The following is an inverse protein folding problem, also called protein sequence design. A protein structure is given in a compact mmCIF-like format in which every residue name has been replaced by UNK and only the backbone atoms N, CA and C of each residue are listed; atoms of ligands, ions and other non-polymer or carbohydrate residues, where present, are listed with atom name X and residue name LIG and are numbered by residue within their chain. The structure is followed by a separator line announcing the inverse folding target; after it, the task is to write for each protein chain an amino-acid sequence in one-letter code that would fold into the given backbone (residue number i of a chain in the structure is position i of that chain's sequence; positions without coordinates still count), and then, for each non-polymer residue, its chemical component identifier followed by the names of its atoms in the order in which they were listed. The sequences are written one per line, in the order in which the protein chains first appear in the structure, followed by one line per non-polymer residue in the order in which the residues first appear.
data_IF_233030264390
#
_entry.id   IF_233030264390
#
_cell.length_a   1.000
_cell.length_b   1.000
_cell.length_c   1.000
_cell.angle_alpha   90.00
_cell.angle_beta   90.00
_cell.angle_gamma   90.00
#
_symmetry.space_group_name_H-M   'P 1'
#
loop_
_entity.id
_entity.type
_entity.pdbx_description
1 polymer ?
#
# COMPACT_ATOMS: atom_id res chain seq x y z
N UNK A 1 -13.04 -0.51 7.98
CA UNK A 1 -12.68 -2.08 7.27
C UNK A 1 -11.98 -1.13 6.45
N UNK A 2 -10.75 -2.06 5.74
CA UNK A 2 -10.08 -1.46 4.71
C UNK A 2 -8.58 -2.20 4.88
N UNK A 3 -7.86 -2.34 3.88
CA UNK A 3 -6.58 -2.66 3.77
C UNK A 3 -5.78 -1.87 3.71
N UNK A 4 -4.45 -2.01 4.40
CA UNK A 4 -3.41 -1.44 4.44
C UNK A 4 -2.33 -2.41 3.95
N UNK A 5 -1.68 -2.08 3.06
CA UNK A 5 -0.69 -2.71 1.88
C UNK A 5 0.70 -1.92 2.35
N UNK A 6 1.25 -2.66 2.86
CA UNK A 6 2.96 -2.40 3.00
C UNK A 6 4.02 -2.98 1.98
N UNK A 7 4.87 -2.59 1.15
CA UNK A 7 5.83 -3.24 0.22
C UNK A 7 7.33 -3.32 1.11
N UNK A 8 8.05 -4.61 0.93
CA UNK A 8 9.04 -4.13 1.58
C UNK A 8 10.29 -5.28 0.42
N UNK A 9 11.44 -4.82 0.21
CA UNK A 9 12.69 -5.58 0.01
C UNK A 9 13.01 -6.71 0.16
N UNK A 10 12.78 -8.05 -0.72
CA UNK A 10 13.49 -9.64 0.13
C UNK A 10 14.65 -9.58 -0.11
N UNK A 11 15.22 -8.91 -0.81
CA UNK A 11 17.11 -9.19 -1.03
C UNK A 11 18.00 -8.07 -0.95
N UNK A 12 17.44 -7.00 -1.62
CA UNK A 12 18.44 -5.88 -1.46
C UNK A 12 18.62 -5.32 0.14
N UNK A 13 19.50 -4.20 0.05
CA UNK A 13 20.46 -4.21 1.23
C UNK A 13 19.34 -3.68 2.28
N UNK A 14 19.42 -4.11 3.65
CA UNK A 14 18.67 -4.04 4.38
C UNK A 14 16.81 -5.23 4.50
N UNK A 15 16.95 -5.44 3.39
CA UNK A 15 16.00 -6.64 3.16
C UNK A 15 14.58 -6.71 4.24
N UNK A 16 13.88 -6.16 4.78
CA UNK A 16 12.84 -6.15 5.86
C UNK A 16 12.43 -7.31 5.68
N UNK A 17 11.93 -7.93 4.48
CA UNK A 17 10.90 -8.86 4.10
C UNK A 17 11.86 -10.11 3.55
N UNK A 18 13.28 -10.28 4.05
CA UNK A 18 14.14 -11.50 3.35
C UNK A 18 13.45 -12.70 3.91
N UNK A 19 13.00 -12.74 5.17
CA UNK A 19 12.41 -14.04 5.59
C UNK A 19 10.94 -13.91 5.90
N UNK A 20 10.28 -12.88 4.74
CA UNK A 20 8.83 -12.82 4.91
C UNK A 20 7.78 -14.72 4.61
N UNK A 21 8.60 -15.52 3.97
CA UNK A 21 7.80 -17.03 3.89
C UNK A 21 7.91 -17.54 5.26
N UNK A 22 8.74 -16.96 6.42
CA UNK A 22 9.16 -18.05 7.69
C UNK A 22 8.07 -17.33 8.51
N UNK A 23 6.89 -16.71 8.17
CA UNK A 23 5.33 -16.29 8.84
C UNK A 23 4.45 -17.26 9.07
N UNK A 24 4.04 -17.98 9.96
CA UNK A 24 3.06 -18.10 10.08
C UNK A 24 1.71 -18.29 10.88
N UNK A 25 0.55 -18.83 10.84
CA UNK A 25 -0.62 -18.12 11.00
C UNK A 25 -0.51 -18.31 12.64
N UNK A 26 -1.35 -16.96 12.77
CA UNK A 26 -1.38 -16.78 14.21
C UNK A 26 0.32 -15.52 14.71
N UNK A 27 1.41 -15.45 14.10
CA UNK A 27 2.33 -14.43 14.22
C UNK A 27 1.74 -13.07 14.31
N UNK A 28 1.90 -12.22 15.77
CA UNK A 28 1.88 -11.00 15.71
C UNK A 28 2.96 -9.95 15.06
N UNK A 29 1.99 -8.97 14.52
CA UNK A 29 2.63 -7.90 13.81
C UNK A 29 2.69 -6.95 14.29
N UNK A 30 3.20 -5.73 15.17
CA UNK A 30 3.18 -4.55 15.66
C UNK A 30 3.30 -3.73 14.66
N UNK A 31 1.88 -2.80 14.37
CA UNK A 31 2.30 -1.55 13.59
C UNK A 31 2.46 -0.18 14.60
N UNK A 32 2.97 0.65 14.49
CA UNK A 32 2.87 1.84 15.50
C UNK A 32 2.62 2.89 14.46
N UNK A 33 2.40 3.46 14.55
CA UNK A 33 1.60 5.03 14.04
C UNK A 33 1.55 6.57 14.80
N UNK A 34 1.49 7.28 14.26
CA UNK A 34 1.08 8.55 15.25
C UNK A 34 -0.14 8.44 15.81
N UNK A 35 -0.95 7.64 15.34
CA UNK A 35 -2.43 7.51 16.04
C UNK A 35 -2.27 6.20 17.54
N UNK A 36 -1.06 5.58 17.23
CA UNK A 36 -1.19 4.17 18.27
C UNK A 36 -0.57 3.53 17.89
N UNK A 37 -0.55 2.28 18.48
CA UNK A 37 0.24 1.17 18.22
C UNK A 37 -1.53 0.27 17.93
N UNK A 38 -0.91 -1.22 16.85
CA UNK A 38 -2.15 -1.74 16.39
C UNK A 38 -1.52 -3.14 16.18
N UNK A 39 -1.81 -4.25 16.76
CA UNK A 39 -1.57 -5.54 16.73
C UNK A 39 -2.32 -6.21 15.54
N UNK A 40 -1.92 -6.65 14.19
CA UNK A 40 -2.11 -7.53 13.56
C UNK A 40 -1.99 -9.03 13.90
N UNK A 41 -2.58 -10.15 13.58
CA UNK A 41 -2.69 -11.43 13.61
C UNK A 41 -2.46 -12.34 12.50
N UNK A 42 -1.40 -12.54 11.51
CA UNK A 42 -0.74 -13.17 10.78
C UNK A 42 -2.13 -14.57 10.42
N UNK A 43 -3.04 -14.70 9.26
CA UNK A 43 -3.61 -15.63 8.87
C UNK A 43 -3.34 -16.44 7.91
N UNK A 44 -4.22 -17.73 7.75
CA UNK A 44 -3.64 -18.52 6.42
C UNK A 44 -4.14 -18.28 5.64
N UNK A 45 -2.89 -18.65 4.54
CA UNK A 45 -2.65 -18.15 3.15
C UNK A 45 -4.42 -18.88 2.67
N UNK A 46 -5.78 -18.56 1.51
CA UNK A 46 -6.32 -18.65 0.56
C UNK A 46 -6.14 -20.38 0.36
N UNK A 47 -7.32 -21.17 1.18
CA UNK A 47 -6.91 -22.62 1.09
C UNK A 47 -5.93 -23.40 2.04
N UNK A 48 -5.25 -22.71 2.52
CA UNK A 48 -4.39 -23.30 3.64
C UNK A 48 -4.73 -22.89 4.74
N UNK A 49 -4.07 -24.06 5.57
CA UNK A 49 -4.05 -23.97 7.56
C UNK A 49 -2.94 -23.64 7.62
N UNK A 50 -1.87 -24.38 7.54
CA UNK A 50 -0.47 -24.09 8.13
C UNK A 50 0.15 -23.11 7.55
N UNK A 51 0.25 -22.70 6.37
CA UNK A 51 0.95 -21.90 5.67
C UNK A 51 0.13 -20.37 5.21
N UNK A 52 0.98 -19.20 6.07
CA UNK A 52 0.65 -17.88 6.00
C UNK A 52 0.67 -16.99 4.60
N UNK A 53 1.70 -17.34 3.67
CA UNK A 53 1.99 -16.55 2.44
C UNK A 53 1.70 -17.99 1.39
N UNK A 54 1.38 -16.90 0.11
CA UNK A 54 1.11 -17.35 -1.30
C UNK A 54 1.40 -16.62 -2.21
N UNK A 55 2.29 -17.06 -3.32
CA UNK A 55 2.27 -15.77 -4.14
C UNK A 55 1.53 -15.76 -6.02
N UNK A 56 2.00 -14.97 -6.19
CA UNK A 56 1.04 -14.27 -7.36
C UNK A 56 1.46 -13.31 -8.40
N UNK A 57 1.11 -13.57 -9.57
CA UNK A 57 1.90 -12.19 -10.47
C UNK A 57 1.42 -11.04 -10.10
N UNK A 58 2.81 -9.75 -10.64
CA UNK A 58 2.66 -8.52 -9.94
C UNK A 58 1.47 -7.75 -10.56
N UNK A 59 0.79 -8.61 -11.56
CA UNK A 59 -0.77 -7.80 -11.99
C UNK A 59 -2.33 -7.66 -11.51
N UNK A 60 -1.58 -9.06 -10.24
CA UNK A 60 -2.43 -9.45 -9.62
C UNK A 60 -2.97 -8.82 -8.42
N UNK A 61 -3.81 -6.85 -8.33
CA UNK A 61 -3.70 -6.48 -8.07
C UNK A 61 -4.86 -6.73 -6.56
N UNK A 62 -5.90 -7.55 -6.84
CA UNK A 62 -7.19 -7.95 -6.33
C UNK A 62 -6.34 -8.35 -4.35
N UNK A 63 -5.34 -8.46 -4.82
CA UNK A 63 -4.87 -9.12 -3.42
C UNK A 63 -4.68 -8.07 -2.13
N UNK A 64 -5.25 -6.59 -3.01
CA UNK A 64 -4.57 -5.36 -1.91
C UNK A 64 -6.60 -4.64 -1.55
N UNK A 65 -6.97 -5.00 -2.62
CA UNK A 65 -8.21 -4.89 -2.46
C UNK A 65 -9.08 -5.04 -1.24
N UNK A 66 -10.24 -3.89 -0.69
CA UNK A 66 -10.81 -4.18 0.80
C UNK A 66 -12.05 -6.12 0.59
N UNK A 67 -11.27 -6.41 1.85
CA UNK A 67 -11.61 -7.64 2.16
C UNK A 67 -12.78 -7.90 2.81
N UNK A 68 -13.53 -6.40 3.83
CA UNK A 68 -14.30 -6.29 4.38
C UNK A 68 -14.20 -6.01 5.84
N UNK A 69 -12.59 -6.40 5.77
CA UNK A 69 -12.02 -6.23 7.26
C UNK A 69 -11.56 -5.53 7.61
N UNK A 70 -10.36 -5.11 8.59
CA UNK A 70 -9.47 -4.63 8.83
C UNK A 70 -8.20 -5.45 8.78
N UNK A 71 -7.49 -5.27 7.23
CA UNK A 71 -6.69 -6.25 7.02
C UNK A 71 -5.07 -5.75 7.05
N UNK A 72 -4.11 -5.64 6.91
CA UNK A 72 -2.64 -5.71 6.62
C UNK A 72 -2.31 -6.85 5.59
N UNK A 73 -1.69 -6.16 4.64
CA UNK A 73 -1.05 -6.91 3.38
C UNK A 73 0.51 -6.54 2.96
N UNK A 74 1.28 -7.70 3.94
CA UNK A 74 2.77 -7.69 3.26
C UNK A 74 2.79 -8.37 1.89
N UNK A 75 3.96 -7.15 1.20
CA UNK A 75 4.57 -7.75 -0.26
C UNK A 75 5.43 -7.60 -0.26
N UNK A 76 6.63 -8.42 -0.98
CA UNK A 76 7.64 -8.51 -1.47
C UNK A 76 7.70 -9.28 -2.88
N UNK A 77 9.09 -9.29 -3.42
CA UNK A 77 9.35 -9.83 -4.86
C UNK A 77 9.75 -11.19 -4.57
N UNK A 78 9.33 -12.72 -5.18
CA UNK A 78 9.52 -13.69 -5.46
C UNK A 78 9.95 -13.80 -6.97
N UNK A 79 10.19 -15.17 -7.14
CA UNK A 79 11.46 -16.28 -5.46
C UNK A 79 12.81 -15.34 -5.49
N UNK A 80 13.67 -15.11 -4.47
CA UNK A 80 14.82 -14.44 -4.14
C UNK A 80 15.16 -14.35 -5.18
N UNK A 81 16.22 -12.57 -5.36
CA UNK A 81 17.09 -12.63 -6.58
C UNK A 81 16.13 -12.67 -7.35
N UNK A 82 14.80 -12.25 -7.59
CA UNK A 82 13.99 -12.29 -8.79
C UNK A 82 12.54 -11.16 -8.66
N UNK A 83 12.19 -10.54 -9.46
CA UNK A 83 10.89 -9.50 -9.27
C UNK A 83 9.89 -10.53 -10.21
N UNK A 84 9.51 -11.55 -10.86
CA UNK A 84 8.72 -12.27 -11.54
C UNK A 84 7.49 -12.29 -11.07
N UNK A 85 7.16 -12.27 -9.59
CA UNK A 85 6.19 -12.94 -8.88
C UNK A 85 6.62 -12.22 -7.69
N UNK A 86 5.07 -11.90 -6.66
CA UNK A 86 4.67 -11.49 -5.71
C UNK A 86 4.66 -12.10 -4.35
N UNK A 87 5.42 -12.26 -3.64
CA UNK A 87 4.74 -12.94 -1.73
C UNK A 87 4.33 -12.23 -1.41
N UNK A 88 2.66 -12.90 -1.08
CA UNK A 88 1.71 -12.00 -0.04
C UNK A 88 1.78 -12.52 1.30
N UNK A 89 1.57 -11.75 2.38
CA UNK A 89 1.58 -12.46 3.51
C UNK A 89 0.10 -11.51 4.17
N UNK A 90 -1.24 -11.83 4.65
CA UNK A 90 -2.10 -11.45 5.24
C UNK A 90 -2.26 -11.42 6.76
N UNK A 91 -2.89 -10.43 7.47
CA UNK A 91 -3.35 -10.52 8.33
C UNK A 91 -4.29 -9.52 9.09
N UNK A 92 -4.80 -10.19 10.03
CA UNK A 92 -6.01 -8.83 10.43
C UNK A 92 -6.11 -8.31 12.17
N UNK A 93 -6.73 -7.23 12.17
CA UNK A 93 -6.55 -6.52 13.18
C UNK A 93 -7.37 -7.12 14.27
N UNK A 94 -6.13 -7.50 15.81
CA UNK A 94 -6.81 -7.67 16.66
C UNK A 94 -7.56 -7.08 17.76
N UNK A 95 -6.51 -5.58 17.98
CA UNK A 95 -6.45 -4.57 18.50
C UNK A 95 -7.51 -3.95 17.88
N UNK A 96 -8.69 -2.76 18.65
CA UNK A 96 -9.33 -1.88 18.35
C UNK A 96 -8.47 -1.20 17.28
N UNK A 97 -9.88 -0.23 16.11
CA UNK A 97 -9.10 0.42 14.95
C UNK A 97 -8.83 1.80 15.20
N UNK A 98 -8.26 2.08 14.49
CA UNK A 98 -7.67 3.61 14.93
C UNK A 98 -8.93 4.62 14.44
N UNK A 99 -9.06 5.44 15.21
CA UNK A 99 -10.15 6.37 15.35
C UNK A 99 -10.15 7.36 13.93
N UNK A 100 -10.96 7.42 12.91
CA UNK A 100 -11.12 7.73 11.73
C UNK A 100 -11.24 9.08 11.64
N UNK A 101 -9.85 9.75 11.03
CA UNK A 101 -9.39 11.25 11.15
C UNK A 101 -10.70 11.76 10.68
N UNK A 102 -11.62 12.59 10.76
CA UNK A 102 -12.77 13.04 9.70
C UNK A 102 -12.18 13.74 8.96
N UNK A 103 -11.89 12.67 7.53
CA UNK A 103 -11.83 14.22 6.35
C UNK A 103 -12.51 15.02 6.18
N UNK A 104 -12.17 16.31 6.39
CA UNK A 104 -12.52 17.56 6.62
C UNK A 104 -13.81 17.55 4.75
N UNK A 105 -14.94 17.47 4.96
CA UNK A 105 -16.02 17.22 3.69
C UNK A 105 -14.88 18.18 2.64
N UNK A 106 -14.67 17.72 1.81
CA UNK A 106 -14.10 18.92 0.86
C UNK A 106 -15.27 19.59 0.41
N UNK A 107 -14.88 20.82 0.36
CA UNK A 107 -16.50 21.85 0.36
C UNK A 107 -16.30 21.63 -1.31
N UNK A 108 -17.48 21.17 -1.36
CA UNK A 108 -18.86 21.35 -2.84
C UNK A 108 -17.99 23.24 -3.73
N UNK A 109 -17.13 22.75 -4.36
CA UNK A 109 -16.65 24.19 -5.28
C UNK A 109 -16.15 23.84 -6.58
N UNK A 110 -17.10 23.39 -7.01
CA UNK A 110 -17.53 23.21 -8.90
C UNK A 110 -18.24 24.87 -8.64
N UNK A 111 -17.63 26.07 -8.42
CA UNK A 111 -17.80 27.10 -9.40
C UNK A 111 -17.10 28.32 -9.23
N UNK A 112 -16.16 28.45 -10.16
CA UNK A 112 -15.25 29.56 -11.01
C UNK A 112 -13.81 29.69 -10.42
N UNK A 113 -12.92 28.96 -11.09
CA UNK A 113 -12.07 29.89 -11.48
C UNK A 113 -11.21 29.16 -13.06
N UNK A 114 -12.38 29.12 -13.71
CA UNK A 114 -11.74 28.54 -15.37
C UNK A 114 -11.78 29.79 -16.12
N UNK A 115 -11.06 30.80 -15.95
CA UNK A 115 -10.75 32.16 -16.82
C UNK A 115 -10.20 33.21 -16.27
N UNK A 116 -8.52 32.51 -15.97
CA UNK A 116 -7.21 33.76 -16.73
C UNK A 116 -6.17 33.03 -16.48
N UNK A 117 -6.08 31.58 -16.98
CA UNK A 117 -4.66 31.52 -17.49
C UNK A 117 -4.52 30.43 -18.85
N UNK A 118 -4.71 31.29 -19.74
CA UNK A 118 -4.09 31.00 -21.29
C UNK A 118 -3.59 31.93 -22.29
N UNK A 119 -3.41 33.25 -21.43
CA UNK A 119 -2.77 34.04 -22.77
C UNK A 119 -1.52 35.00 -22.01
N UNK A 120 -0.59 34.30 -21.27
CA UNK A 120 1.41 34.78 -21.37
C UNK A 120 1.83 33.89 -21.38
N UNK A 121 2.14 32.98 -22.42
CA UNK A 121 3.55 32.24 -22.66
C UNK A 121 3.43 32.19 -24.48
N UNK A 122 3.60 32.86 -25.20
CA UNK A 122 4.10 32.65 -26.52
C UNK A 122 4.49 34.32 -27.03
N UNK A 123 5.25 35.10 -26.47
CA UNK A 123 5.81 36.29 -27.66
C UNK A 123 7.05 36.91 -27.65
N UNK A 124 8.01 36.96 -27.64
CA UNK A 124 8.94 37.42 -27.34
C UNK A 124 10.17 36.67 -27.70
N UNK A 125 10.97 36.48 -28.91
CA UNK A 125 12.46 36.23 -29.27
C UNK A 125 12.34 36.21 -30.93
N UNK A 126 11.89 36.78 -31.61
CA UNK A 126 12.08 37.98 -32.95
C UNK A 126 12.54 39.32 -33.27
N UNK A 127 13.71 39.82 -33.09
CA UNK A 127 14.56 39.93 -34.30
C UNK A 127 14.94 41.52 -34.00
N UNK A 128 16.22 41.58 -34.05
CA UNK A 128 16.96 43.03 -33.94
C UNK A 128 17.45 43.26 -35.07
N UNK A 129 17.04 44.49 -36.23
CA UNK A 129 17.19 45.00 -37.52
C UNK A 129 18.25 45.93 -36.98
N UNK A 130 19.81 45.53 -37.78
CA UNK A 130 20.52 46.22 -38.54
C UNK A 130 20.93 47.68 -37.85
#
# INVERSE_FOLDING_TARGET
AGNSAIAGHRTTYGAPFNRIDELVPGDEIAITTPQGEFTYVVIPAPGETDQAWWIVDPSQVEVLADAGDNRLTLTACHPKYSAKQRIIVAATLKTEPAQAVPVAATPDSAASDAARVETQFDEGLEGDPD
#
